data_IF_631409644539
#
_entry.id   IF_631409644539
#
_cell.length_a   1.000
_cell.length_b   1.000
_cell.length_c   1.000
_cell.angle_alpha   90.00
_cell.angle_beta   90.00
_cell.angle_gamma   90.00
#
_symmetry.space_group_name_H-M   'P 1'
#
loop_
_entity.id
_entity.type
_entity.pdbx_description
1 polymer ?
#
# COMPACT_ATOMS: atom_id res chain seq x y z
N UNK A 1 27.37 -7.62 17.46
CA UNK A 1 26.88 -8.02 16.70
C UNK A 1 26.22 -9.76 16.27
N UNK A 2 25.25 -9.28 16.08
CA UNK A 2 24.36 -10.37 15.47
C UNK A 2 24.19 -10.80 14.32
N UNK A 3 24.34 -12.08 13.89
CA UNK A 3 23.86 -12.62 12.58
C UNK A 3 22.75 -12.72 12.48
N UNK A 4 21.98 -12.70 11.80
CA UNK A 4 20.72 -13.43 11.54
C UNK A 4 20.86 -14.55 10.84
N UNK A 5 20.64 -15.80 10.64
CA UNK A 5 20.74 -16.98 10.29
C UNK A 5 19.49 -17.73 9.62
N UNK A 6 18.26 -17.08 9.91
CA UNK A 6 17.22 -17.40 9.59
C UNK A 6 17.00 -16.82 8.02
N UNK A 7 16.31 -17.59 6.76
CA UNK A 7 15.84 -16.73 5.80
C UNK A 7 14.85 -16.42 5.81
N UNK A 8 14.74 -15.31 5.52
CA UNK A 8 14.32 -14.57 5.40
C UNK A 8 13.42 -14.39 3.72
N UNK A 9 12.28 -14.48 3.57
CA UNK A 9 11.53 -14.78 2.26
C UNK A 9 10.90 -13.18 1.59
N UNK A 10 10.63 -13.12 0.38
CA UNK A 10 9.52 -12.41 -0.41
C UNK A 10 8.68 -13.47 -1.04
N UNK A 11 7.62 -12.69 -1.70
CA UNK A 11 6.58 -13.49 -1.99
C UNK A 11 6.60 -14.82 -3.02
N UNK A 12 7.57 -13.97 -3.82
CA UNK A 12 7.78 -15.79 -5.08
C UNK A 12 8.63 -16.61 -4.41
N UNK A 13 9.30 -16.87 -3.07
CA UNK A 13 9.33 -17.88 -2.24
C UNK A 13 8.70 -19.16 -1.72
N UNK A 14 7.45 -18.79 -2.12
CA UNK A 14 6.62 -19.36 -1.20
C UNK A 14 5.33 -19.79 -2.15
N UNK A 15 4.64 -20.95 -1.91
CA UNK A 15 2.95 -20.69 -2.64
C UNK A 15 2.34 -20.92 -1.20
N UNK A 16 1.40 -21.28 -1.38
CA UNK A 16 -0.32 -21.29 -0.44
C UNK A 16 -0.39 -22.80 -1.05
N UNK A 17 -0.37 -23.63 0.45
CA UNK A 17 -1.15 -24.88 0.37
C UNK A 17 -2.16 -25.57 -0.28
N UNK A 18 -3.31 -25.76 -0.81
CA UNK A 18 -4.68 -25.43 -0.97
C UNK A 18 -4.84 -26.83 0.32
N UNK A 19 -5.99 -26.76 1.27
CA UNK A 19 -6.63 -27.04 2.02
C UNK A 19 -8.11 -27.71 1.63
N UNK A 20 -8.37 -28.70 1.93
CA UNK A 20 -10.25 -29.00 2.02
C UNK A 20 -11.00 -27.92 2.04
N UNK A 21 -11.87 -27.60 1.20
CA UNK A 21 -13.09 -26.45 1.29
C UNK A 21 -14.50 -26.87 0.65
N UNK A 22 -15.46 -26.74 1.14
CA UNK A 22 -16.92 -26.60 0.97
C UNK A 22 -17.20 -25.64 -0.31
N UNK A 23 -17.00 -24.50 -0.06
CA UNK A 23 -17.00 -23.23 -1.01
C UNK A 23 -17.51 -23.97 -2.60
N UNK A 24 -19.05 -23.77 -3.19
CA UNK A 24 -18.95 -24.20 -4.30
C UNK A 24 -18.32 -23.22 -5.49
N UNK A 25 -18.12 -21.93 -5.19
CA UNK A 25 -18.02 -21.09 -6.44
C UNK A 25 -16.94 -19.83 -5.72
N UNK A 26 -16.18 -19.24 -6.35
CA UNK A 26 -15.55 -18.10 -6.11
C UNK A 26 -16.28 -16.94 -6.03
N UNK A 27 -17.70 -16.95 -6.37
CA UNK A 27 -19.02 -15.82 -6.15
C UNK A 27 -18.79 -15.90 -4.57
N UNK A 28 -19.06 -17.14 -3.61
CA UNK A 28 -19.27 -17.38 -2.30
C UNK A 28 -18.54 -16.81 -1.28
N UNK A 29 -17.41 -16.05 -2.03
CA UNK A 29 -16.24 -15.46 -0.93
C UNK A 29 -16.73 -13.98 -0.79
N UNK A 30 -16.57 -13.44 0.65
CA UNK A 30 -16.69 -12.25 0.75
C UNK A 30 -15.63 -11.88 0.96
N UNK A 31 -14.58 -10.81 0.42
CA UNK A 31 -14.13 -10.06 0.84
C UNK A 31 -13.76 -8.21 1.41
N UNK A 32 -14.67 -8.20 1.82
CA UNK A 32 -15.15 -7.33 2.41
C UNK A 32 -14.42 -7.46 4.00
N UNK A 33 -13.88 -6.47 4.56
CA UNK A 33 -13.30 -6.56 5.69
C UNK A 33 -14.04 -5.44 6.54
N UNK A 34 -14.26 -5.41 7.71
CA UNK A 34 -14.57 -4.78 9.21
C UNK A 34 -13.81 -4.61 9.83
N UNK A 35 -13.17 -3.51 10.48
CA UNK A 35 -11.83 -3.37 11.33
C UNK A 35 -12.40 -1.82 12.08
N UNK A 36 -12.11 -2.30 13.50
CA UNK A 36 -12.23 -1.01 14.33
C UNK A 36 -10.68 -0.43 15.03
N UNK A 37 -10.27 0.50 14.70
CA UNK A 37 -9.06 0.85 15.03
C UNK A 37 -8.76 1.27 16.69
N UNK A 38 -7.48 0.91 16.89
CA UNK A 38 -7.13 1.18 18.39
C UNK A 38 -7.37 2.41 19.04
N UNK A 39 -6.59 3.34 18.03
CA UNK A 39 -6.34 4.64 18.70
C UNK A 39 -7.54 5.65 18.35
N UNK A 40 -7.90 5.96 17.30
CA UNK A 40 -9.03 6.37 16.77
C UNK A 40 -10.17 6.03 16.91
N UNK A 41 -10.56 5.45 17.50
CA UNK A 41 -11.74 4.31 17.70
C UNK A 41 -12.90 4.30 16.44
N UNK A 42 -12.36 4.12 15.37
CA UNK A 42 -13.37 4.18 14.37
C UNK A 42 -13.42 3.45 13.68
N UNK A 43 -14.47 2.77 12.80
CA UNK A 43 -14.93 1.45 12.05
C UNK A 43 -15.19 1.96 10.40
N UNK A 44 -13.90 0.80 9.78
CA UNK A 44 -14.03 0.99 8.49
C UNK A 44 -14.44 -0.30 7.84
N UNK A 45 -15.23 -0.35 7.03
CA UNK A 45 -15.86 -1.78 6.13
C UNK A 45 -15.29 -1.37 5.04
N UNK A 46 -14.74 -2.13 4.05
CA UNK A 46 -14.13 -2.17 2.45
C UNK A 46 -13.34 -3.49 2.34
N UNK A 47 -12.77 -3.09 1.29
CA UNK A 47 -12.36 -4.46 0.68
C UNK A 47 -10.49 -3.58 0.65
N UNK A 48 -9.68 -4.11 1.75
CA UNK A 48 -8.63 -4.08 2.22
C UNK A 48 -7.34 -3.90 1.36
N UNK A 49 -7.46 -3.46 -0.16
CA UNK A 49 -6.52 -2.63 -0.93
C UNK A 49 -6.51 -1.66 -0.73
N UNK A 50 -4.94 -1.12 -1.17
CA UNK A 50 -4.57 0.76 -1.02
C UNK A 50 -4.26 0.74 -2.37
N UNK A 51 -4.72 2.17 -2.93
CA UNK A 51 -3.55 2.90 -3.93
C UNK A 51 -2.65 3.42 -3.06
N UNK A 52 -1.67 3.22 -3.99
CA UNK A 52 0.07 3.81 -3.39
C UNK A 52 -0.27 5.43 -3.58
N UNK A 53 0.30 6.11 -2.34
CA UNK A 53 0.29 7.48 -2.33
C UNK A 53 1.38 8.19 -3.18
N UNK A 54 1.76 7.76 -4.48
CA UNK A 54 2.19 8.14 -5.89
C UNK A 54 1.63 9.24 -6.62
N UNK A 55 2.38 10.09 -6.83
CA UNK A 55 1.66 11.07 -7.75
C UNK A 55 1.49 10.36 -9.33
N UNK A 56 1.57 9.29 -9.62
CA UNK A 56 1.05 8.26 -10.83
C UNK A 56 0.21 7.03 -10.37
N UNK A 57 -0.06 7.17 -9.19
CA UNK A 57 -1.06 5.81 -8.74
C UNK A 57 -2.27 6.99 -7.82
N UNK A 58 -1.58 7.22 -6.94
CA UNK A 58 -2.60 7.95 -5.82
C UNK A 58 -3.77 9.32 -6.22
N UNK A 59 -4.10 8.90 -7.48
CA UNK A 59 -5.12 10.23 -8.12
C UNK A 59 -6.59 10.61 -7.91
N UNK A 60 -6.87 11.73 -7.53
CA UNK A 60 -8.58 11.99 -7.48
C UNK A 60 -9.27 10.69 -8.33
N UNK A 61 -9.09 10.74 -9.53
CA UNK A 61 -9.57 9.64 -10.66
C UNK A 61 -9.77 8.32 -9.96
N UNK A 62 -8.24 7.74 -9.59
CA UNK A 62 -8.55 6.74 -9.21
C UNK A 62 -9.05 6.10 -7.72
N UNK A 63 -9.21 7.27 -7.08
CA UNK A 63 -10.00 6.92 -5.71
C UNK A 63 -11.57 6.85 -6.21
N UNK A 64 -12.08 7.55 -6.68
CA UNK A 64 -13.54 7.73 -7.18
C UNK A 64 -13.28 6.19 -8.04
N UNK A 65 -12.68 5.83 -9.28
CA UNK A 65 -12.98 4.42 -9.90
C UNK A 65 -12.57 3.45 -9.07
N UNK A 66 -11.96 3.14 -7.94
CA UNK A 66 -11.69 2.15 -6.76
C UNK A 66 -12.47 2.29 -5.93
N UNK A 67 -13.16 3.17 -5.20
CA UNK A 67 -14.20 3.68 -4.32
C UNK A 67 -15.39 2.65 -5.05
N UNK A 68 -15.87 2.53 -6.39
CA UNK A 68 -17.12 1.19 -6.51
C UNK A 68 -16.33 0.11 -6.50
N UNK A 69 -15.55 -1.00 -5.78
CA UNK A 69 -14.78 -1.46 -5.53
C UNK A 69 -14.58 -1.56 -3.76
N UNK A 70 -14.86 -0.50 -3.70
CA UNK A 70 -14.85 -0.65 -1.71
C UNK A 70 -13.80 -0.66 -1.38
N UNK A 71 -12.42 -0.04 -2.26
CA UNK A 71 -10.84 0.00 -2.42
C UNK A 71 -10.77 0.94 -1.87
N UNK A 72 -9.47 1.45 -1.22
CA UNK A 72 -8.98 2.39 -0.45
C UNK A 72 -7.88 3.37 -1.43
N UNK A 73 -7.99 4.14 -1.47
CA UNK A 73 -7.15 5.44 -2.65
C UNK A 73 -6.41 6.51 -1.42
N UNK A 74 -5.03 5.60 -1.05
CA UNK A 74 -4.15 6.79 -0.23
C UNK A 74 -3.51 8.19 -1.38
N UNK A 75 -4.23 9.46 -1.08
CA UNK A 75 -3.99 10.47 -2.41
C UNK A 75 -2.71 10.82 -1.76
N UNK A 76 -2.16 10.93 -3.08
CA UNK A 76 -0.81 11.66 -3.03
C UNK A 76 -0.83 12.83 -2.49
N UNK A 77 0.59 13.29 -1.83
CA UNK A 77 0.58 14.60 -1.44
C UNK A 77 0.64 15.92 -1.47
N UNK A 78 0.35 16.08 -3.26
CA UNK A 78 0.73 17.16 -3.85
C UNK A 78 -0.10 17.89 -4.63
N UNK A 79 -1.20 17.41 -4.27
CA UNK A 79 -2.73 18.21 -5.11
C UNK A 79 -2.44 19.66 -3.65
N UNK A 80 -3.19 20.21 -3.91
CA UNK A 80 -3.18 21.97 -2.99
C UNK A 80 -4.78 21.87 -2.48
N UNK A 81 -4.69 22.57 -1.68
CA UNK A 81 -6.13 22.53 -0.27
C UNK A 81 -7.12 23.16 -1.38
N UNK A 82 -6.66 23.64 -2.59
CA UNK A 82 -8.00 23.80 -3.87
C UNK A 82 -8.69 23.04 -4.33
N UNK A 83 -7.51 22.20 -4.51
CA UNK A 83 -7.72 20.90 -5.62
C UNK A 83 -8.24 20.10 -4.75
N UNK A 84 -8.26 19.76 -3.40
CA UNK A 84 -9.02 19.02 -2.75
C UNK A 84 -10.38 19.14 -2.34
N UNK A 85 -10.67 20.89 -2.33
CA UNK A 85 -11.54 21.42 -1.66
C UNK A 85 -12.69 21.48 -3.11
N UNK A 86 -12.15 20.99 -4.47
CA UNK A 86 -12.70 21.03 -5.44
C UNK A 86 -13.14 19.27 -5.77
N UNK A 87 -12.36 18.78 -5.50
CA UNK A 87 -12.51 16.86 -4.96
C UNK A 87 -13.63 17.08 -4.54
N UNK A 88 -13.83 17.21 -3.09
CA UNK A 88 -14.85 16.64 -1.97
C UNK A 88 -15.87 17.45 -2.46
N UNK A 89 -16.11 18.45 -3.38
CA UNK A 89 -17.01 19.21 -3.31
C UNK A 89 -18.33 18.53 -4.77
N UNK A 90 -17.40 17.73 -5.28
CA UNK A 90 -17.99 16.84 -6.42
C UNK A 90 -17.77 15.06 -6.05
N UNK A 91 -17.17 14.66 -5.15
CA UNK A 91 -17.15 13.56 -4.53
C UNK A 91 -18.33 12.98 -3.78
N UNK A 92 -18.93 11.68 -3.92
CA UNK A 92 -19.79 11.28 -3.05
C UNK A 92 -19.52 11.02 -2.05
N UNK A 93 -20.14 10.87 -1.16
CA UNK A 93 -19.64 10.41 0.57
C UNK A 93 -19.17 8.96 0.53
N UNK A 94 -19.51 8.13 -0.46
CA UNK A 94 -19.10 6.67 -0.33
C UNK A 94 -17.97 6.85 -1.16
N UNK A 95 -17.22 7.64 -1.91
CA UNK A 95 -15.79 8.11 -2.22
C UNK A 95 -14.88 8.24 -0.96
N UNK A 96 -15.73 9.49 -0.87
CA UNK A 96 -14.71 10.27 0.92
C UNK A 96 -14.43 8.65 1.85
N UNK A 97 -15.46 8.23 2.51
CA UNK A 97 -15.01 7.23 3.05
C UNK A 97 -13.99 6.20 2.85
N UNK A 98 -13.61 6.47 1.40
CA UNK A 98 -12.01 5.08 0.90
C UNK A 98 -10.93 6.08 0.49
N UNK A 99 -10.42 7.30 1.04
CA UNK A 99 -9.49 8.33 1.09
C UNK A 99 -8.89 8.55 1.83
N UNK A 100 -7.72 7.95 1.79
CA UNK A 100 -6.60 8.83 3.22
C UNK A 100 -6.02 9.98 2.51
N UNK A 101 -5.85 10.99 3.25
CA UNK A 101 -4.95 12.28 3.38
C UNK A 101 -3.44 12.00 3.47
N UNK A 102 -2.20 11.93 2.61
CA UNK A 102 -1.30 11.47 2.80
C UNK A 102 -0.09 12.97 3.04
N UNK A 103 0.99 12.69 3.68
CA UNK A 103 1.71 13.24 4.58
C UNK A 103 2.99 12.95 4.43
N UNK A 104 4.02 14.44 4.33
CA UNK A 104 5.64 13.60 5.27
C UNK A 104 5.13 14.34 6.60
N UNK A 105 6.40 14.56 7.17
CA UNK A 105 7.13 15.22 8.01
C UNK A 105 7.20 16.54 8.41
N UNK A 106 7.70 17.35 7.44
CA UNK A 106 7.50 19.00 7.66
C UNK A 106 6.58 19.41 8.10
N UNK A 107 7.08 20.76 8.31
CA UNK A 107 5.55 21.73 9.15
C UNK A 107 4.75 22.24 7.95
N UNK A 108 4.66 22.58 7.11
CA UNK A 108 4.50 22.95 5.52
C UNK A 108 3.41 21.57 5.17
N UNK A 109 3.91 20.50 5.20
CA UNK A 109 3.17 19.31 5.18
C UNK A 109 1.58 19.13 6.11
N UNK A 110 2.37 19.51 7.41
CA UNK A 110 1.73 19.46 8.11
C UNK A 110 0.07 19.94 8.33
N UNK A 111 0.23 21.37 8.54
CA UNK A 111 -0.03 22.74 8.13
C UNK A 111 -1.14 22.20 7.21
N UNK A 112 -0.82 21.87 5.82
CA UNK A 112 -1.48 21.78 4.53
C UNK A 112 -2.70 20.44 5.11
N UNK A 113 -2.28 19.71 5.90
CA UNK A 113 -3.07 18.00 6.32
C UNK A 113 -3.73 18.62 7.01
N UNK A 114 -3.78 19.65 8.01
CA UNK A 114 -4.62 20.12 8.96
C UNK A 114 -5.72 21.04 8.07
N UNK A 115 -5.19 21.92 7.09
CA UNK A 115 -6.24 22.78 6.14
C UNK A 115 -6.95 21.48 5.21
N UNK A 116 -6.57 20.03 4.78
CA UNK A 116 -7.47 19.35 3.98
C UNK A 116 -8.86 18.55 4.92
N UNK A 117 -7.92 18.25 6.07
CA UNK A 117 -8.66 17.49 7.22
C UNK A 117 -10.00 18.52 8.14
N UNK A 118 -9.66 19.53 7.57
CA UNK A 118 -10.71 20.85 7.72
C UNK A 118 -11.89 21.07 7.03
N UNK A 119 -11.54 20.44 5.63
CA UNK A 119 -12.91 20.36 4.61
C UNK A 119 -13.80 19.59 4.40
N UNK A 120 -13.51 18.46 4.98
CA UNK A 120 -14.74 17.41 5.23
C UNK A 120 -14.53 16.24 6.34
N UNK A 121 -15.62 16.04 7.68
CA UNK A 121 -14.69 15.56 8.64
C UNK A 121 -14.77 13.98 8.26
N UNK A 122 -15.55 13.48 6.77
CA UNK A 122 -15.62 12.60 6.29
C UNK A 122 -14.00 11.98 6.06
N UNK A 123 -13.45 12.99 5.88
CA UNK A 123 -12.08 12.64 5.94
C UNK A 123 -11.21 11.76 6.50
N UNK A 124 -11.43 10.12 6.88
CA UNK A 124 -11.09 9.98 8.37
C UNK A 124 -9.47 9.04 8.42
N UNK A 125 -8.82 9.21 7.15
CA UNK A 125 -7.71 8.71 7.48
C UNK A 125 -6.47 9.45 6.79
N UNK A 126 -5.32 9.39 7.46
CA UNK A 126 -4.24 10.21 7.36
C UNK A 126 -3.05 8.82 7.29
N UNK A 127 -2.23 9.12 5.80
CA UNK A 127 -1.08 8.40 5.77
C UNK A 127 -0.06 9.14 6.07
N UNK A 128 0.67 9.15 6.90
CA UNK A 128 2.36 8.88 7.01
C UNK A 128 3.32 8.41 6.29
N UNK A 129 4.21 9.18 5.30
CA UNK A 129 4.89 8.51 4.45
C UNK A 129 5.82 8.87 4.56
N UNK A 130 7.58 7.87 4.73
CA UNK A 130 8.71 8.58 5.15
C UNK A 130 9.43 7.37 4.50
N UNK A 131 10.66 7.73 3.68
CA UNK A 131 11.50 6.20 3.40
C UNK A 131 12.26 5.49 4.63
N UNK A 132 12.57 6.52 5.57
CA UNK A 132 13.09 5.29 6.85
C UNK A 132 12.02 5.96 7.84
N UNK A 133 11.03 5.26 8.41
CA UNK A 133 10.66 5.21 9.32
C UNK A 133 11.20 4.83 11.00
N UNK A 134 11.91 4.28 10.98
CA UNK A 134 13.06 4.60 12.17
C UNK A 134 13.54 5.64 12.20
N UNK A 135 13.68 6.39 12.00
CA UNK A 135 14.04 8.04 12.49
C UNK A 135 12.82 8.25 14.23
N UNK A 136 13.86 8.72 14.76
CA UNK A 136 12.69 9.15 16.14
C UNK A 136 12.49 10.51 16.10
N UNK A 137 12.50 11.19 14.77
CA UNK A 137 12.10 12.47 14.45
C UNK A 137 10.70 11.70 14.05
N UNK A 138 10.40 11.04 13.05
CA UNK A 138 9.40 10.25 12.56
C UNK A 138 8.04 10.13 13.61
N UNK A 139 8.76 9.21 14.40
CA UNK A 139 8.09 9.03 15.96
C UNK A 139 7.62 9.79 16.73
N UNK A 140 8.16 11.38 17.04
CA UNK A 140 7.69 11.84 17.29
C UNK A 140 6.71 12.81 16.62
N UNK A 141 6.95 13.11 15.36
CA UNK A 141 6.09 13.64 14.48
C UNK A 141 4.36 12.91 14.53
N UNK A 142 4.95 11.32 14.75
CA UNK A 142 3.36 10.07 14.42
C UNK A 142 2.55 10.54 15.66
N UNK A 143 3.67 10.84 17.19
CA UNK A 143 2.85 11.59 18.57
C UNK A 143 2.27 12.71 18.20
N UNK A 144 2.77 13.77 17.59
CA UNK A 144 1.91 15.05 17.50
C UNK A 144 0.69 14.94 16.67
N UNK A 145 1.05 14.01 15.21
CA UNK A 145 -0.34 13.77 14.73
C UNK A 145 -1.54 13.12 15.44
N UNK A 146 -1.31 12.05 16.27
CA UNK A 146 -2.07 11.97 17.12
C UNK A 146 -2.92 12.77 18.30
N UNK A 147 -1.69 13.70 18.58
CA UNK A 147 -2.56 14.65 19.40
C UNK A 147 -3.30 15.27 18.71
N UNK A 148 -2.69 16.17 17.39
CA UNK A 148 -3.50 16.76 16.75
C UNK A 148 -4.92 16.23 16.08
N UNK A 149 -4.64 15.03 15.94
CA UNK A 149 -6.21 14.27 14.85
C UNK A 149 -6.74 13.07 15.43
N UNK A 150 -7.16 13.53 16.77
CA UNK A 150 -7.56 12.04 17.88
C UNK A 150 -8.45 11.12 17.26
N UNK A 151 -9.01 11.80 16.40
CA UNK A 151 -10.15 10.64 15.60
C UNK A 151 -10.22 10.35 14.72
N UNK A 152 -8.81 10.24 13.76
CA UNK A 152 -8.49 10.33 12.84
C UNK A 152 -7.97 8.42 12.78
N UNK A 153 -7.75 8.24 12.55
CA UNK A 153 -7.23 6.90 11.31
C UNK A 153 -5.85 7.08 11.22
N UNK A 154 -4.49 6.67 11.83
CA UNK A 154 -3.64 7.06 11.00
C UNK A 154 -2.92 5.71 10.70
N UNK A 155 -2.25 5.80 9.30
CA UNK A 155 -1.70 4.76 8.59
C UNK A 155 -0.10 5.49 8.71
N UNK A 156 1.05 4.73 9.11
CA UNK A 156 2.12 5.47 9.58
C UNK A 156 3.40 4.31 8.93
N UNK A 157 4.69 5.31 8.38
CA UNK A 157 5.57 4.19 8.22
C UNK A 157 6.75 4.82 6.69
N UNK A 158 7.69 3.91 6.24
CA UNK A 158 7.69 2.59 6.24
C UNK A 158 8.63 2.06 7.50
N UNK A 159 8.53 1.44 7.84
CA UNK A 159 9.18 -0.04 8.50
C UNK A 159 9.22 -1.71 7.85
N UNK A 160 9.87 -2.10 8.99
CA UNK A 160 10.42 -3.87 8.63
C UNK A 160 10.11 -4.92 9.68
N UNK A 161 10.43 -4.16 10.94
CA UNK A 161 10.95 -5.23 11.86
C UNK A 161 9.64 -5.02 12.99
N UNK A 162 9.47 -5.85 13.71
CA UNK A 162 8.17 -6.02 14.72
C UNK A 162 8.51 -4.72 15.75
N UNK A 163 9.75 -4.36 16.30
CA UNK A 163 9.80 -3.70 17.61
C UNK A 163 10.09 -2.16 16.79
N UNK A 164 9.99 -1.75 15.81
CA UNK A 164 9.87 -0.28 15.09
C UNK A 164 8.49 -0.39 14.82
N UNK A 165 7.93 -1.76 14.30
CA UNK A 165 6.13 -1.43 14.13
C UNK A 165 5.75 -1.27 15.75
N UNK A 166 6.02 -1.90 17.11
CA UNK A 166 5.20 -1.80 17.94
C UNK A 166 5.67 -0.26 18.71
N UNK A 167 6.53 0.51 18.31
CA UNK A 167 7.22 1.79 18.25
C UNK A 167 5.76 3.01 17.79
N UNK A 168 5.49 2.37 16.80
CA UNK A 168 4.46 3.83 16.08
C UNK A 168 3.56 3.73 16.15
N UNK A 169 3.01 1.70 16.95
CA UNK A 169 1.72 1.45 17.68
C UNK A 169 1.68 2.48 18.75
N UNK A 170 2.48 2.12 19.66
CA UNK A 170 2.46 2.86 20.81
C UNK A 170 2.41 4.41 20.90
N UNK A 171 3.53 5.18 19.45
CA UNK A 171 2.94 6.17 19.11
C UNK A 171 1.84 7.00 19.23
N UNK A 172 0.77 5.92 18.06
CA UNK A 172 -0.36 6.32 17.96
C UNK A 172 -0.88 5.93 16.40
N UNK A 173 -0.02 5.25 15.81
CA UNK A 173 -0.28 5.08 14.83
C UNK A 173 -1.45 3.83 14.85
N UNK A 174 -2.57 3.33 13.57
CA UNK A 174 -3.51 2.58 13.73
C UNK A 174 -3.11 1.48 13.21
N UNK A 175 -2.50 2.11 12.08
CA UNK A 175 -1.80 1.00 10.82
C UNK A 175 -0.41 1.58 10.80
N UNK A 176 0.02 0.18 10.97
CA UNK A 176 2.09 0.47 10.26
C UNK A 176 1.78 -0.07 9.29
N UNK A 177 2.57 1.06 8.43
CA UNK A 177 2.89 0.45 6.54
C UNK A 177 4.18 0.34 6.74
N UNK A 178 4.46 -1.17 5.65
CA UNK A 178 5.58 -2.12 6.01
C UNK A 178 5.94 -2.69 4.89
N UNK A 179 7.47 -2.05 4.56
CA UNK A 179 8.09 -2.45 3.31
C UNK A 179 9.27 -1.58 3.34
N UNK A 180 10.65 -1.70 3.46
CA UNK A 180 11.91 -1.23 2.35
C UNK A 180 12.25 -1.84 1.34
N UNK A 181 12.23 -1.19 0.04
CA UNK A 181 12.78 -1.51 -0.67
C UNK A 181 12.43 -2.54 -1.87
N UNK A 182 10.80 -3.24 -1.57
CA UNK A 182 10.25 -4.34 -2.34
C UNK A 182 9.80 -3.68 -3.64
N UNK A 183 9.51 -2.35 -3.57
CA UNK A 183 8.59 -1.49 -4.67
C UNK A 183 9.01 -1.66 -6.12
N UNK A 184 8.03 -2.05 -7.34
CA UNK A 184 9.10 -2.07 -8.56
C UNK A 184 9.50 -1.24 -9.21
N UNK A 185 9.94 0.24 -8.59
CA UNK A 185 10.71 1.17 -9.35
C UNK A 185 11.36 1.61 -8.15
N UNK A 186 11.12 1.04 -6.86
CA UNK A 186 12.58 1.57 -5.50
C UNK A 186 13.41 0.87 -6.00
N UNK A 187 14.66 2.01 -5.94
CA UNK A 187 16.12 1.38 -6.25
C UNK A 187 16.91 1.42 -4.72
N UNK A 188 16.41 1.42 -3.26
CA UNK A 188 17.07 1.70 -2.09
C UNK A 188 17.98 0.42 -1.95
N UNK A 189 17.43 -0.54 -1.87
CA UNK A 189 18.63 -1.62 -1.81
C UNK A 189 19.43 -1.51 -2.49
N UNK A 190 19.46 -1.16 -3.83
CA UNK A 190 20.85 -1.45 -4.84
C UNK A 190 21.82 -0.17 -4.30
N UNK A 191 21.37 0.79 -4.17
CA UNK A 191 21.67 2.20 -3.88
C UNK A 191 22.84 2.07 -2.28
N UNK A 192 22.03 1.66 -1.31
CA UNK A 192 22.05 1.23 0.28
C UNK A 192 22.26 0.23 0.86
N UNK A 193 21.92 -1.02 0.36
CA UNK A 193 21.82 -2.28 1.04
C UNK A 193 20.68 -1.99 1.68
N UNK A 194 19.87 -1.31 1.86
CA UNK A 194 18.92 -1.35 3.03
C UNK A 194 17.82 -1.89 2.71
N UNK A 195 17.07 -2.83 2.80
CA UNK A 195 15.62 -3.51 3.07
C UNK A 195 15.48 -4.72 3.70
N UNK A 196 14.03 -5.56 3.48
CA UNK A 196 13.71 -6.49 4.05
C UNK A 196 13.13 -7.37 3.28
N UNK A 197 12.88 -8.79 2.92
CA UNK A 197 12.38 -9.75 2.06
C UNK A 197 10.91 -9.83 2.75
N UNK A 198 9.84 -9.09 1.54
CA UNK A 198 8.53 -8.17 1.83
C UNK A 198 7.61 -9.33 2.70
N UNK A 199 7.64 -10.75 2.37
CA UNK A 199 6.68 -11.89 3.03
C UNK A 199 7.45 -11.95 4.65
N UNK A 200 8.45 -12.53 5.09
CA UNK A 200 9.03 -12.13 5.79
C UNK A 200 8.60 -11.31 7.41
N UNK A 201 8.75 -9.67 6.46
CA UNK A 201 8.98 -8.62 7.13
C UNK A 201 7.36 -7.91 7.19
N UNK A 202 6.23 -8.46 6.38
CA UNK A 202 4.73 -8.76 6.93
C UNK A 202 4.55 -9.94 8.02
N UNK A 203 4.70 -10.98 7.90
CA UNK A 203 4.84 -12.00 8.63
C UNK A 203 5.09 -11.33 10.54
N UNK A 204 6.17 -10.65 10.26
CA UNK A 204 6.75 -10.40 11.67
C UNK A 204 6.20 -9.03 12.31
N UNK A 205 5.76 -8.08 11.98
CA UNK A 205 5.06 -7.38 11.68
C UNK A 205 3.65 -7.39 12.05
N UNK A 206 3.32 -8.18 11.42
CA UNK A 206 1.96 -8.67 11.67
C UNK A 206 1.50 -9.10 12.77
N UNK A 207 2.51 -10.27 13.59
CA UNK A 207 2.37 -10.70 14.83
C UNK A 207 2.87 -9.38 15.87
N UNK A 208 4.01 -8.65 15.66
CA UNK A 208 3.57 -7.52 16.45
C UNK A 208 2.69 -6.73 16.46
N UNK A 209 2.15 -6.10 15.55
CA UNK A 209 1.19 -5.04 15.18
C UNK A 209 -0.33 -5.60 15.83
N UNK A 210 -0.54 -7.10 15.80
CA UNK A 210 -1.69 -7.65 15.92
C UNK A 210 -1.68 -7.80 17.99
N UNK A 211 -0.78 -8.08 18.14
CA UNK A 211 -0.10 -8.51 19.67
C UNK A 211 -0.21 -7.08 20.79
N UNK A 212 -0.69 -6.16 19.77
CA UNK A 212 -0.70 -4.97 20.27
C UNK A 212 -2.04 -3.92 19.91
N UNK A 213 -2.74 -5.02 19.15
CA UNK A 213 -4.36 -4.69 18.65
C UNK A 213 -4.30 -3.31 17.65
N UNK A 214 -2.91 -3.13 16.97
CA UNK A 214 -2.92 -2.29 15.91
C UNK A 214 -2.76 -3.19 14.34
N UNK A 215 -2.78 -2.53 13.54
CA UNK A 215 -3.19 -3.14 11.78
C UNK A 215 -1.79 -3.07 11.33
N UNK A 216 -1.71 -3.64 10.37
CA UNK A 216 -0.10 -3.48 9.42
C UNK A 216 -1.28 -3.06 7.72
N UNK A 217 0.02 -2.65 6.73
CA UNK A 217 -0.36 -2.99 5.25
C UNK A 217 1.10 -3.32 4.86
N UNK A 218 0.40 -4.37 3.98
CA UNK A 218 1.93 -4.71 3.20
C UNK A 218 2.19 -3.46 1.99
N UNK A 219 2.78 -3.03 1.77
CA UNK A 219 3.43 -1.76 1.44
C UNK A 219 4.43 -2.14 0.15
N UNK A 220 3.85 -2.34 -1.16
CA UNK A 220 5.17 -3.00 -2.53
C UNK A 220 5.78 -4.35 -2.54
N UNK A 221 5.87 -4.31 -3.78
CA UNK A 221 6.43 -5.86 -3.66
C UNK A 221 5.36 -6.86 -4.43
N UNK A 222 4.53 -6.51 -4.36
CA UNK A 222 3.26 -7.17 -5.14
C UNK A 222 3.63 -7.29 -6.55
N UNK A 223 3.06 -8.19 -7.82
CA UNK A 223 3.65 -7.69 -8.96
C UNK A 223 2.70 -8.84 -9.75
N UNK A 224 1.48 -9.58 -9.07
CA UNK A 224 0.45 -10.50 -9.25
C UNK A 224 -0.41 -10.34 -8.43
N UNK A 225 -1.97 -10.78 -8.57
CA UNK A 225 -2.82 -11.27 -7.87
C UNK A 225 -2.49 -12.31 -6.62
N UNK A 226 -2.21 -13.76 -7.05
CA UNK A 226 -0.79 -13.75 -6.11
C UNK A 226 -0.47 -13.83 -5.02
N UNK A 227 -0.06 -12.67 -5.06
CA UNK A 227 1.26 -11.97 -4.47
C UNK A 227 0.64 -11.14 -3.35
N UNK A 228 -0.30 -10.66 -3.84
CA UNK A 228 -1.63 -9.98 -2.75
C UNK A 228 -2.36 -11.15 -1.57
N UNK A 229 -2.83 -12.41 -2.78
CA UNK A 229 -3.09 -13.24 -1.45
C UNK A 229 -1.91 -13.94 -0.63
N UNK A 230 -0.77 -13.70 -1.19
CA UNK A 230 0.35 -14.25 -0.16
C UNK A 230 0.62 -13.48 1.15
N UNK A 231 0.57 -11.45 0.77
CA UNK A 231 0.34 -10.36 1.48
C UNK A 231 -0.65 -10.92 2.75
N UNK A 232 -1.97 -11.33 2.65
CA UNK A 232 -3.13 -11.56 3.55
C UNK A 232 -2.68 -12.95 3.88
N UNK A 233 -2.40 -13.74 3.42
CA UNK A 233 -2.09 -15.32 4.25
C UNK A 233 -0.78 -15.08 4.93
N UNK A 234 -0.17 -14.06 5.00
CA UNK A 234 0.88 -13.60 5.51
C UNK A 234 0.92 -12.60 6.88
N UNK A 235 -0.67 -12.16 6.86
CA UNK A 235 -1.06 -11.57 8.40
C UNK A 235 -1.25 -9.65 8.20
N UNK A 236 -0.98 -9.37 6.88
CA UNK A 236 -1.37 -7.86 6.38
C UNK A 236 -2.54 -7.69 6.69
N UNK A 237 -3.09 -6.81 7.23
CA UNK A 237 -4.42 -6.88 6.99
C UNK A 237 -5.16 -6.00 5.83
N UNK A 238 -4.54 -4.69 5.41
CA UNK A 238 -4.42 -4.44 4.22
C UNK A 238 -3.22 -4.54 3.24
N UNK A 239 -3.40 -4.71 1.69
CA UNK A 239 -1.80 -4.59 0.41
C UNK A 239 -2.23 -3.19 -0.21
N UNK A 240 -0.97 -2.18 -0.15
CA UNK A 240 -0.94 -1.25 -0.52
C UNK A 240 0.19 -1.68 -2.12
N UNK A 241 -0.47 -1.21 -3.08
CA UNK A 241 -0.23 -1.39 -4.84
C UNK A 241 0.11 0.02 -5.74
N UNK A 242 1.13 -0.03 -6.32
CA UNK A 242 2.24 0.87 -6.72
C UNK A 242 1.49 0.52 -8.19
N UNK A 243 2.75 -0.41 -8.52
CA UNK A 243 3.33 -0.57 -9.85
C UNK A 243 1.91 -1.68 -10.72
N UNK A 244 0.85 -1.74 -10.01
CA UNK A 244 -0.01 -3.05 -10.07
C UNK A 244 -1.28 -1.72 -11.15
N UNK A 245 -1.37 -0.62 -10.21
CA UNK A 245 -2.20 -0.03 -10.28
C UNK A 245 -2.01 1.11 -11.21
N UNK A 246 -0.59 1.18 -11.67
CA UNK A 246 0.14 2.45 -12.36
C UNK A 246 -0.45 1.57 -14.30
N UNK A 247 -0.11 3.33 -14.75
CA UNK A 247 -0.47 2.57 -16.64
C UNK A 247 -1.95 2.31 -16.96
N UNK A 248 -3.06 2.92 -15.91
CA UNK A 248 -4.51 3.10 -16.40
C UNK A 248 -5.00 4.41 -16.46
N UNK A 249 -5.81 4.47 -17.01
CA UNK A 249 -6.62 5.82 -17.42
C UNK A 249 -6.55 6.79 -16.49
N UNK A 250 -7.39 6.40 -15.14
CA UNK A 250 -6.73 6.98 -13.68
C UNK A 250 -5.38 7.54 -13.55
N UNK A 251 -4.69 7.11 -13.80
CA UNK A 251 -2.91 7.03 -13.50
C UNK A 251 -2.53 8.56 -13.43
N UNK A 252 -1.82 9.57 -12.96
CA UNK A 252 -1.58 10.73 -13.07
C UNK A 252 -0.01 10.65 -13.89
N UNK A 253 0.21 9.56 -14.34
CA UNK A 253 1.63 9.62 -15.47
C UNK A 253 1.71 9.72 -16.83
N UNK A 254 2.40 10.77 -17.05
CA UNK A 254 2.50 11.15 -18.86
C UNK A 254 2.22 9.86 -19.99
N UNK A 255 1.88 9.93 -20.71
CA UNK A 255 1.66 9.41 -22.11
C UNK A 255 2.82 9.78 -22.70
N UNK A 256 3.66 8.97 -23.27
CA UNK A 256 4.83 9.58 -24.41
C UNK A 256 4.30 8.13 -25.59
N UNK A 257 4.85 8.62 -26.21
CA UNK A 257 5.09 7.50 -28.02
C UNK A 257 6.18 7.18 -28.21
N UNK A 258 6.48 5.80 -28.66
CA UNK A 258 7.92 5.18 -28.82
C UNK A 258 7.69 4.04 -29.90
N UNK A 259 8.20 4.28 -31.35
CA UNK A 259 8.00 3.31 -31.79
C UNK A 259 6.71 2.83 -32.52
N UNK A 260 5.53 4.06 -32.69
CA UNK A 260 4.07 4.14 -32.67
C UNK A 260 3.30 3.53 -31.78
N UNK A 261 3.91 3.20 -30.51
CA UNK A 261 3.14 2.61 -29.03
C UNK A 261 3.25 3.64 -28.07
N UNK A 262 2.41 3.70 -27.27
CA UNK A 262 1.96 4.25 -26.11
C UNK A 262 1.87 4.04 -24.69
N UNK A 263 2.88 4.44 -24.36
CA UNK A 263 3.41 3.96 -22.60
C UNK A 263 2.95 4.93 -21.87
N UNK A 264 2.75 4.52 -20.69
CA UNK A 264 2.73 5.50 -19.45
C UNK A 264 4.23 6.01 -18.59
N UNK A 265 4.66 6.81 -18.25
CA UNK A 265 5.42 6.99 -17.29
C UNK A 265 5.20 6.90 -15.65
N UNK A 266 5.99 6.02 -15.28
CA UNK A 266 6.17 5.50 -13.79
C UNK A 266 7.36 5.45 -12.88
N UNK A 267 7.36 6.52 -12.21
CA UNK A 267 8.35 6.66 -11.19
C UNK A 267 7.77 6.35 -9.77
N UNK A 268 9.39 6.12 -9.36
CA UNK A 268 9.94 6.10 -7.69
C UNK A 268 9.56 7.58 -7.22
N UNK A 269 9.03 7.75 -5.81
CA UNK A 269 8.90 9.13 -5.38
C UNK A 269 9.99 9.51 -4.63
N UNK A 270 11.28 9.14 -5.21
CA UNK A 270 12.57 9.02 -4.67
C UNK A 270 13.32 9.25 -6.30
N UNK A 271 12.85 9.44 -6.98
CA UNK A 271 13.85 9.64 -8.02
C UNK A 271 13.94 10.56 -8.35
N UNK A 272 14.81 11.01 -9.50
CA UNK A 272 14.97 12.24 -10.10
C UNK A 272 14.28 13.15 -10.50
N UNK A 273 12.96 12.09 -11.33
CA UNK A 273 12.18 12.34 -12.07
C UNK A 273 11.08 13.20 -10.61
N UNK A 274 10.84 12.24 -9.88
CA UNK A 274 9.90 13.04 -9.02
C UNK A 274 10.80 14.31 -8.22
N UNK A 275 11.65 14.01 -7.54
CA UNK A 275 12.88 15.38 -7.45
C UNK A 275 12.54 16.73 -7.85
N UNK A 276 13.02 16.60 -9.45
CA UNK A 276 12.85 17.39 -10.17
C UNK A 276 11.30 18.22 -10.33
N UNK A 277 10.58 17.26 -10.17
CA UNK A 277 8.69 17.79 -10.25
C UNK A 277 8.20 18.07 -8.94
N UNK A 278 8.51 17.71 -8.11
CA UNK A 278 8.64 18.63 -6.65
C UNK A 278 9.27 19.52 -5.68
N UNK A 279 10.61 18.88 -6.11
CA UNK A 279 11.22 19.61 -4.99
C UNK A 279 12.74 21.08 -5.69
N UNK A 280 12.51 20.66 -6.91
CA UNK A 280 12.92 21.40 -8.03
C UNK A 280 14.57 21.00 -8.50
N UNK A 281 15.37 19.89 -7.90
CA UNK A 281 16.14 19.76 -8.13
C UNK A 281 16.49 18.25 -7.24
N UNK A 282 17.85 17.15 -7.85
CA UNK A 282 18.45 16.52 -6.33
C UNK A 282 19.36 17.10 -6.17
N UNK A 283 19.18 17.38 -4.34
CA UNK A 283 19.97 18.17 -3.89
C UNK A 283 21.55 17.63 -3.53
N UNK A 284 22.72 18.04 -3.63
CA UNK A 284 24.00 17.42 -4.18
C UNK A 284 24.41 16.11 -3.11
N UNK A 285 24.09 16.21 -1.89
CA UNK A 285 23.87 15.01 -0.71
C UNK A 285 23.08 13.92 -0.50
N UNK A 286 22.09 13.72 -1.63
CA UNK A 286 21.04 12.86 -1.93
C UNK A 286 21.47 12.19 -3.36
N UNK A 287 21.11 10.63 -3.14
CA UNK A 287 20.91 9.70 -4.24
C UNK A 287 19.53 9.35 -4.53
N UNK A 288 19.37 9.42 -6.04
CA UNK A 288 18.00 8.73 -6.49
C UNK A 288 18.01 7.37 -6.11
N UNK A 289 16.47 7.06 -5.19
CA UNK A 289 16.41 5.58 -4.41
C UNK A 289 15.16 5.45 -5.64
N UNK A 290 14.58 6.05 -6.56
CA UNK A 290 13.84 5.46 -7.66
C UNK A 290 13.97 5.45 -8.75
N UNK A 291 13.51 4.69 -10.03
CA UNK A 291 13.88 4.76 -11.19
C UNK A 291 12.23 4.89 -12.20
N UNK A 292 12.83 5.13 -13.25
CA UNK A 292 11.38 5.60 -14.43
C UNK A 292 11.32 4.69 -15.16
N UNK A 293 10.44 4.13 -15.40
CA UNK A 293 10.02 2.83 -16.15
C UNK A 293 8.68 3.35 -17.20
N UNK A 294 8.76 2.87 -18.31
CA UNK A 294 7.39 2.79 -19.56
C UNK A 294 6.41 1.65 -19.04
N UNK A 295 5.59 2.28 -19.09
CA UNK A 295 4.46 0.49 -18.83
C UNK A 295 3.61 0.99 -20.03
N UNK A 296 3.11 -0.37 -20.50
CA UNK A 296 2.12 -0.52 -21.81
C UNK A 296 0.63 0.46 -20.67
N UNK A 297 0.16 0.70 -21.90
CA UNK A 297 -1.33 1.33 -21.11
C UNK A 297 -2.25 0.29 -21.01
N UNK A 298 -2.86 0.22 -19.94
CA UNK A 298 -3.99 -1.26 -19.22
C UNK A 298 -5.35 -0.73 -19.29
N UNK A 299 -5.78 0.68 -20.04
CA UNK A 299 -7.20 0.81 -20.06
C UNK A 299 -7.70 0.94 -18.63
N UNK A 300 -8.97 1.25 -18.35
CA UNK A 300 -9.26 1.27 -17.15
C UNK A 300 -9.28 0.53 -15.79
N UNK A 301 -8.38 0.80 -14.86
CA UNK A 301 -8.26 0.51 -13.73
C UNK A 301 -9.40 -0.68 -12.77
N UNK A 302 -10.48 -0.56 -13.36
CA UNK A 302 -11.67 -1.69 -13.25
C UNK A 302 -11.20 -2.76 -13.62
N UNK A 303 -10.90 -2.79 -14.74
CA UNK A 303 -10.76 -4.35 -15.49
C UNK A 303 -9.25 -4.98 -14.41
N UNK A 304 -7.88 -4.18 -13.96
CA UNK A 304 -7.03 -4.86 -12.75
C UNK A 304 -7.74 -4.87 -11.53
N UNK A 305 -8.82 -4.03 -10.85
CA UNK A 305 -9.38 -4.17 -9.90
C UNK A 305 -10.10 -5.62 -10.00
N UNK A 306 -10.99 -5.66 -10.95
CA UNK A 306 -12.02 -7.19 -10.67
C UNK A 306 -10.78 -8.38 -10.81
N UNK A 307 -9.39 -8.23 -11.99
CA UNK A 307 -9.09 -9.49 -11.96
C UNK A 307 -7.78 -9.94 -10.82
N UNK A 308 -7.63 -8.78 -9.66
CA UNK A 308 -6.94 -9.02 -8.38
C UNK A 308 -7.90 -9.58 -7.40
N UNK A 309 -9.16 -9.36 -7.38
CA UNK A 309 -10.41 -9.43 -6.83
C UNK A 309 -10.66 -11.02 -7.01
N UNK A 310 -10.66 -11.04 -8.26
CA UNK A 310 -10.76 -12.75 -8.78
C UNK A 310 -9.66 -13.40 -8.36
N UNK A 311 -8.47 -13.13 -9.03
CA UNK A 311 -7.52 -13.86 -7.76
C UNK A 311 -7.49 -13.91 -6.38
N UNK A 312 -7.91 -13.46 -5.67
CA UNK A 312 -8.37 -13.14 -4.32
C UNK A 312 -9.38 -14.22 -3.76
N UNK A 313 -10.22 -14.25 -4.63
CA UNK A 313 -11.67 -15.41 -4.31
C UNK A 313 -11.52 -16.11 -4.67
N UNK A 314 -10.92 -16.49 -5.87
CA UNK A 314 -10.04 -17.94 -6.35
C UNK A 314 -8.55 -18.46 -4.89
N UNK A 315 -7.73 -17.71 -4.62
CA UNK A 315 -7.14 -18.30 -3.91
C UNK A 315 -7.70 -18.92 -2.23
N UNK A 316 -9.24 -17.82 -1.33
CA UNK A 316 -9.65 -18.14 -0.54
C UNK A 316 -9.99 -19.45 -0.97
N UNK A 317 -11.32 -20.13 -1.92
CA UNK A 317 -12.23 -20.85 -2.42
C UNK A 317 -10.73 -22.40 -2.49
N UNK A 318 -9.21 -22.04 -2.83
CA UNK A 318 -8.30 -23.01 -2.81
C UNK A 318 -8.23 -23.43 -0.91
N UNK A 319 -7.85 -22.58 -0.41
CA UNK A 319 -7.54 -22.73 1.55
C UNK A 319 -9.35 -22.94 2.31
N UNK A 320 -9.95 -22.50 1.52
CA UNK A 320 -11.64 -23.02 2.39
C UNK A 320 -11.56 -21.92 3.10
N UNK A 321 -11.44 -20.48 2.60
CA UNK A 321 -11.98 -19.08 3.42
C UNK A 321 -13.08 -18.86 2.77
N UNK A 322 -14.34 -18.84 3.77
CA UNK A 322 -15.23 -18.24 2.55
C UNK A 322 -15.56 -16.34 3.02
N UNK A 323 -14.35 -15.65 3.74
CA UNK A 323 -14.43 -14.68 4.05
C UNK A 323 -12.97 -14.56 4.19
N UNK A 324 -11.87 -13.58 3.37
CA UNK A 324 -10.47 -13.36 2.99
C UNK A 324 -10.51 -12.95 4.81
N UNK A 325 -11.05 -12.27 6.03
CA UNK A 325 -10.77 -12.76 7.45
C UNK A 325 -10.49 -13.84 7.86
N UNK A 326 -10.69 -15.15 7.28
CA UNK A 326 -10.17 -16.28 7.43
C UNK A 326 -8.89 -17.18 6.30
N UNK A 327 -8.25 -16.06 5.60
CA UNK A 327 -7.54 -16.32 4.31
C UNK A 327 -6.35 -16.42 5.65
N UNK A 328 -5.73 -15.52 6.30
CA UNK A 328 -4.51 -15.82 6.83
C UNK A 328 -4.49 -17.16 8.37
N UNK A 329 -5.88 -17.44 8.42
CA UNK A 329 -5.77 -18.57 9.71
C UNK A 329 -5.55 -19.76 9.06
N UNK A 330 -6.29 -20.02 7.73
CA UNK A 330 -6.41 -21.23 6.67
C UNK A 330 -4.84 -21.27 6.11
N UNK A 331 -4.36 -20.37 5.94
CA UNK A 331 -2.69 -19.97 4.89
C UNK A 331 -1.56 -20.91 5.81
N UNK A 332 -0.83 -21.84 4.39
CA UNK A 332 -0.10 -22.75 4.93
C UNK A 332 1.09 -22.69 3.72
N UNK A 333 2.37 -21.72 4.24
CA UNK A 333 3.30 -21.54 2.73
C UNK A 333 3.94 -23.06 2.76
N UNK A 334 4.48 -23.02 1.82
CA UNK A 334 5.26 -23.88 1.22
C UNK A 334 6.28 -22.79 0.71
N UNK A 335 7.87 -23.46 0.72
CA UNK A 335 9.09 -22.93 0.54
C UNK A 335 9.14 -23.26 -0.99
N UNK A 336 9.22 -22.88 -2.23
CA UNK A 336 9.54 -23.57 -3.47
C UNK A 336 11.06 -22.65 -3.36
N UNK A 337 11.15 -23.92 -5.18
CA UNK A 337 12.58 -22.94 -5.93
C UNK A 337 12.12 -21.97 -7.08
N UNK A 338 10.63 -22.60 -7.24
CA UNK A 338 9.92 -22.17 -8.68
C UNK A 338 8.59 -21.67 -8.32
N UNK A 339 7.88 -20.41 -8.57
CA UNK A 339 6.56 -19.99 -8.20
C UNK A 339 5.49 -20.15 -9.48
N UNK A 340 6.32 -20.16 -10.63
CA UNK A 340 5.35 -20.19 -11.50
C UNK A 340 6.61 -20.78 -12.92
N UNK A 341 5.78 -21.64 -13.35
CA UNK A 341 6.49 -22.30 -14.84
C UNK A 341 6.45 -21.27 -16.00
N UNK A 342 7.30 -20.41 -16.56
CA UNK A 342 8.08 -19.48 -17.42
C UNK A 342 8.05 -20.03 -18.78
N UNK A 343 8.06 -21.49 -19.41
CA UNK A 343 8.36 -21.78 -20.82
C UNK A 343 7.50 -21.30 -21.32
N UNK A 344 6.39 -20.82 -21.43
CA UNK A 344 5.27 -20.26 -22.15
C UNK A 344 4.62 -18.30 -22.08
N UNK A 345 5.55 -18.14 -21.01
CA UNK A 345 5.33 -16.54 -21.25
C UNK A 345 5.76 -15.72 -21.72
N UNK A 346 6.62 -16.15 -22.93
CA UNK A 346 7.69 -15.40 -23.99
C UNK A 346 7.11 -15.66 -25.16
N UNK A 347 6.15 -16.84 -25.59
CA UNK A 347 5.43 -16.95 -26.65
C UNK A 347 4.47 -16.16 -27.34
#
# INVERSE_FOLDING_TARGET
MRIEEDLKLGFKDVLIRPKRSTLKSRSDVELERQFTFKHSGQTWSGVPIIAANMDTVGTFEMAQALAGFDILTAVHKHYTVEEWAAFINTASADVLKHVMVSTGTSDADFEKTVQILALNPALNFVCIDVANGYSEHFVQFVAKAREAWPTKTICAGNVVTGEMCEELILSGADIVKVGIGPGSVCTTRVKTGVGYPQLSAVIECADAAHGLGGMIVSDGGCTMPGDVAKAFGGGADFVMLGGMLAGHEESGGSVVEENGEKFMLFYGMSSESAMNRHVGGVAKYRAAEGKTVKLPLRGPVGNTARDILGGLRSACTYVGASRLKELTKRTTFIRVQEQENRIFNSL
#
